data_IF_289909527083
#
_entry.id   IF_289909527083
#
_cell.length_a   1.000
_cell.length_b   1.000
_cell.length_c   1.000
_cell.angle_alpha   90.00
_cell.angle_beta   90.00
_cell.angle_gamma   90.00
#
_symmetry.space_group_name_H-M   'P 1'
#
loop_
_entity.id
_entity.type
_entity.pdbx_description
1 polymer ?
#
# COMPACT_ATOMS: atom_id res chain seq x y z
N UNK A 1 13.25 -11.85 19.20
CA UNK A 1 12.83 -9.72 19.36
C UNK A 1 12.21 -9.37 20.11
N UNK A 2 12.34 -8.24 20.73
CA UNK A 2 11.43 -7.47 21.71
C UNK A 2 10.44 -7.14 21.11
N UNK A 3 8.91 -6.96 21.26
CA UNK A 3 7.80 -6.74 20.73
C UNK A 3 8.05 -4.81 20.42
N UNK A 4 8.27 -4.09 19.34
CA UNK A 4 8.37 -2.66 19.69
C UNK A 4 7.16 -1.96 19.39
N UNK A 5 6.32 -1.44 20.40
CA UNK A 5 4.74 -1.24 20.05
C UNK A 5 5.07 -0.03 19.34
N UNK A 6 4.50 -0.36 17.61
CA UNK A 6 4.33 0.96 16.83
C UNK A 6 3.19 1.92 16.61
N UNK A 7 2.77 2.70 16.39
CA UNK A 7 1.98 3.68 15.91
C UNK A 7 1.29 3.11 14.41
N UNK A 8 0.10 2.61 14.35
CA UNK A 8 -0.35 2.06 13.26
C UNK A 8 -1.31 3.53 12.78
N UNK A 9 -1.13 3.97 11.42
CA UNK A 9 -1.89 4.71 10.54
C UNK A 9 -3.30 4.42 10.53
N UNK A 10 -4.60 4.45 11.03
CA UNK A 10 -6.02 3.50 10.95
C UNK A 10 -6.41 4.89 10.53
N UNK A 11 -7.87 4.26 9.65
CA UNK A 11 -8.79 4.90 8.95
C UNK A 11 -9.89 5.38 10.44
N UNK A 12 -9.99 6.49 10.59
CA UNK A 12 -11.09 6.59 11.41
C UNK A 12 -11.53 8.11 11.40
N UNK A 13 -13.17 8.03 11.90
CA UNK A 13 -14.25 8.91 12.27
C UNK A 13 -13.90 10.33 12.83
N UNK A 14 -12.74 10.25 13.44
CA UNK A 14 -12.31 11.10 14.66
C UNK A 14 -12.47 13.08 14.08
N UNK A 15 -12.21 13.55 15.23
CA UNK A 15 -12.11 15.03 14.51
C UNK A 15 -10.92 15.22 13.66
N UNK A 16 -10.19 16.19 13.12
CA UNK A 16 -9.41 16.05 12.12
C UNK A 16 -8.70 17.38 12.25
N UNK A 17 -7.94 17.73 13.86
CA UNK A 17 -6.58 18.99 13.71
C UNK A 17 -5.75 19.34 13.38
N UNK A 18 -5.88 20.35 12.37
CA UNK A 18 -4.61 20.92 11.72
C UNK A 18 -4.57 19.81 10.74
N UNK A 19 -5.02 19.26 10.39
CA UNK A 19 -5.13 18.65 9.06
C UNK A 19 -4.75 18.92 7.83
N UNK A 20 -4.19 18.62 6.84
CA UNK A 20 -3.97 19.41 5.84
C UNK A 20 -4.59 18.12 4.43
N UNK A 21 -4.98 18.85 4.03
CA UNK A 21 -6.19 18.69 2.29
C UNK A 21 -5.75 19.05 1.38
N UNK A 22 -6.30 18.38 0.26
CA UNK A 22 -6.24 18.95 -0.93
C UNK A 22 -8.02 19.90 -1.20
N UNK A 23 -8.00 20.46 -1.91
CA UNK A 23 -9.24 21.75 -2.12
C UNK A 23 -10.32 20.77 -2.81
N UNK A 24 -10.00 19.78 -3.40
CA UNK A 24 -11.14 18.44 -4.04
C UNK A 24 -11.28 17.62 -3.08
N UNK A 25 -10.30 17.19 -1.88
CA UNK A 25 -10.93 16.48 -0.98
C UNK A 25 -11.62 16.87 0.45
N UNK A 26 -11.41 18.35 0.11
CA UNK A 26 -11.88 19.00 1.14
C UNK A 26 -13.56 19.40 1.03
N UNK A 27 -13.85 19.97 -0.71
CA UNK A 27 -15.19 19.88 -1.16
C UNK A 27 -15.71 18.96 -0.99
N UNK A 28 -15.25 17.54 -0.81
CA UNK A 28 -15.84 16.15 -1.28
C UNK A 28 -16.67 15.92 0.33
N UNK A 29 -15.58 16.42 1.28
CA UNK A 29 -15.60 15.99 2.70
C UNK A 29 -17.17 16.98 2.90
N UNK A 30 -17.15 18.07 2.66
CA UNK A 30 -18.06 18.98 3.20
C UNK A 30 -19.40 18.18 2.19
N UNK A 31 -19.42 18.25 1.31
CA UNK A 31 -20.52 17.87 0.45
C UNK A 31 -21.28 16.40 1.54
N UNK A 32 -20.45 15.47 2.09
CA UNK A 32 -20.67 14.47 2.69
C UNK A 32 -20.45 14.76 4.59
N UNK A 33 -20.89 15.60 4.83
CA UNK A 33 -21.78 16.25 5.97
C UNK A 33 -20.06 16.66 7.28
N UNK A 34 -18.95 16.46 6.25
CA UNK A 34 -17.52 17.26 7.28
C UNK A 34 -17.77 18.70 7.75
N UNK A 35 -17.69 18.51 9.44
CA UNK A 35 -17.92 20.38 8.92
C UNK A 35 -17.02 20.77 9.67
N UNK A 36 -16.26 22.00 8.88
CA UNK A 36 -15.28 22.60 8.70
C UNK A 36 -15.15 24.29 9.92
N UNK A 37 -14.77 23.74 10.67
CA UNK A 37 -14.38 24.69 12.02
C UNK A 37 -13.52 25.79 11.79
N UNK A 38 -12.49 25.78 11.09
CA UNK A 38 -11.62 27.21 10.77
C UNK A 38 -10.27 26.34 9.74
N UNK A 39 -9.76 27.52 8.82
CA UNK A 39 -8.81 27.22 8.31
C UNK A 39 -7.87 28.28 8.44
N UNK A 40 -6.34 27.55 8.74
CA UNK A 40 -5.25 28.20 9.17
C UNK A 40 -4.24 28.50 8.18
N UNK A 41 -4.12 27.81 6.87
CA UNK A 41 -3.15 28.12 5.88
C UNK A 41 -4.10 27.63 4.73
N UNK A 42 -3.72 28.64 3.53
CA UNK A 42 -4.00 28.24 2.39
C UNK A 42 -2.65 27.87 1.55
N UNK A 43 -2.34 27.12 0.51
CA UNK A 43 -1.28 26.98 -0.46
C UNK A 43 -1.87 27.28 -1.97
N UNK A 44 -2.05 28.10 -2.60
CA UNK A 44 -2.41 28.49 -4.00
C UNK A 44 -1.11 27.92 -4.85
N UNK A 45 -1.64 27.50 -6.34
CA UNK A 45 -0.61 27.52 -7.32
C UNK A 45 -1.15 26.66 -8.53
N UNK A 46 -0.23 27.46 -9.35
CA UNK A 46 -1.17 26.74 -10.80
C UNK A 46 -0.82 24.92 -11.43
N UNK A 47 -1.57 24.49 -11.94
CA UNK A 47 -1.79 23.31 -12.35
C UNK A 47 -1.79 23.03 -13.58
N UNK A 48 -0.87 22.16 -14.56
CA UNK A 48 -1.05 21.79 -16.00
C UNK A 48 -0.06 20.26 -15.91
N UNK A 49 -0.87 19.95 -17.32
CA UNK A 49 -0.66 18.52 -17.16
C UNK A 49 0.70 17.29 -17.54
N UNK A 50 1.80 18.51 -16.91
CA UNK A 50 3.14 18.13 -17.33
C UNK A 50 3.77 16.19 -17.68
N UNK A 51 2.88 15.44 -16.74
CA UNK A 51 3.11 13.92 -16.56
C UNK A 51 2.57 13.78 -17.90
N UNK A 52 1.35 13.97 -18.33
CA UNK A 52 0.59 13.49 -18.90
C UNK A 52 1.53 12.74 -20.25
N UNK A 53 2.03 13.18 -20.98
CA UNK A 53 2.73 12.39 -22.02
C UNK A 53 2.87 10.96 -21.61
N UNK A 54 4.16 11.40 -20.60
CA UNK A 54 5.27 9.98 -19.97
C UNK A 54 4.05 8.83 -19.43
N UNK A 55 3.20 9.75 -18.60
CA UNK A 55 2.15 8.38 -17.87
C UNK A 55 1.35 7.57 -19.03
N UNK A 56 0.61 7.88 -20.10
CA UNK A 56 -0.02 7.73 -20.76
C UNK A 56 0.79 6.73 -21.98
N UNK A 57 2.26 7.45 -22.09
CA UNK A 57 3.32 6.43 -22.78
C UNK A 57 3.61 4.69 -21.81
N UNK A 58 3.78 5.30 -21.31
CA UNK A 58 4.39 4.04 -20.33
C UNK A 58 2.69 2.98 -20.04
N UNK A 59 1.24 3.42 -19.99
CA UNK A 59 0.06 3.04 -19.85
C UNK A 59 0.00 2.01 -21.10
N UNK A 60 -0.20 3.18 -22.47
CA UNK A 60 0.13 1.69 -23.81
C UNK A 60 0.93 1.13 -23.85
N UNK A 61 2.36 1.72 -23.62
CA UNK A 61 3.37 0.13 -23.49
C UNK A 61 2.96 -0.58 -22.53
N UNK A 62 2.59 -0.70 -21.30
CA UNK A 62 2.28 -1.70 -20.51
C UNK A 62 0.76 -2.49 -20.84
N UNK A 63 0.01 -1.73 -21.34
CA UNK A 63 -1.11 -2.34 -22.41
C UNK A 63 -1.03 -3.04 -23.78
N UNK A 64 0.49 -3.38 -24.18
CA UNK A 64 0.80 -3.89 -25.06
C UNK A 64 1.49 -4.72 -25.08
N UNK A 65 2.32 -4.55 -23.79
CA UNK A 65 3.22 -5.71 -23.37
C UNK A 65 2.71 -6.80 -23.34
N UNK A 66 3.13 -8.31 -23.75
CA UNK A 66 3.10 -9.50 -23.66
C UNK A 66 3.63 -10.23 -22.42
N UNK A 67 4.66 -9.96 -22.15
CA UNK A 67 5.27 -10.17 -21.08
C UNK A 67 4.84 -9.35 -19.23
N UNK A 68 4.82 -10.37 -18.28
CA UNK A 68 4.64 -10.31 -17.42
C UNK A 68 5.86 -9.20 -16.70
N UNK A 69 6.98 -9.14 -17.32
CA UNK A 69 8.44 -8.82 -16.50
C UNK A 69 8.03 -6.79 -17.25
N UNK A 70 7.54 -6.70 -18.52
CA UNK A 70 7.52 -5.60 -19.55
C UNK A 70 6.39 -4.86 -18.30
N UNK A 71 5.36 -5.60 -18.58
CA UNK A 71 4.11 -4.95 -17.55
C UNK A 71 4.36 -4.21 -16.43
N UNK A 72 5.53 -5.19 -15.46
CA UNK A 72 5.53 -4.49 -14.21
C UNK A 72 6.92 -3.62 -14.54
N UNK A 73 7.76 -3.31 -15.57
CA UNK A 73 8.54 -2.73 -15.63
C UNK A 73 7.82 -0.98 -16.02
N UNK A 74 6.91 -1.07 -17.49
CA UNK A 74 5.94 0.11 -17.00
C UNK A 74 5.25 0.69 -16.08
N UNK A 75 4.69 -0.26 -15.14
CA UNK A 75 4.09 -0.07 -13.82
C UNK A 75 5.03 0.48 -13.13
N UNK A 76 6.41 -0.15 -12.73
CA UNK A 76 7.44 0.45 -11.73
C UNK A 76 7.38 1.67 -12.43
N UNK A 77 7.87 2.35 -13.29
CA UNK A 77 8.24 3.83 -13.76
C UNK A 77 6.96 4.60 -13.32
N UNK A 78 5.92 4.40 -13.77
CA UNK A 78 5.02 4.99 -13.38
C UNK A 78 4.98 5.33 -11.63
N UNK A 79 4.83 4.28 -10.67
CA UNK A 79 5.60 3.94 -9.55
C UNK A 79 6.00 4.79 -9.03
N UNK A 80 7.15 5.15 -9.88
CA UNK A 80 8.57 5.43 -9.09
C UNK A 80 8.68 6.54 -9.28
N UNK A 81 7.51 7.25 -9.95
CA UNK A 81 7.46 9.03 -10.08
C UNK A 81 7.10 9.79 -8.64
N UNK A 82 6.04 9.10 -8.01
CA UNK A 82 5.39 9.51 -6.94
C UNK A 82 6.27 8.94 -6.29
N UNK A 83 7.11 8.11 -6.12
CA UNK A 83 8.04 7.72 -4.70
C UNK A 83 9.43 8.62 -4.86
N UNK A 84 9.60 9.01 -5.82
CA UNK A 84 10.57 10.00 -6.19
C UNK A 84 9.68 11.39 -5.69
N UNK A 85 9.16 11.93 -5.63
CA UNK A 85 8.46 13.03 -5.13
C UNK A 85 8.38 12.95 -3.84
N UNK A 86 8.10 12.05 -2.95
CA UNK A 86 7.90 11.76 -1.55
C UNK A 86 9.01 11.30 -1.05
N UNK A 87 10.29 11.26 -1.69
CA UNK A 87 12.08 11.45 -0.93
C UNK A 87 12.26 12.01 -0.06
N UNK A 88 12.28 11.49 1.38
CA UNK A 88 12.79 12.31 2.52
C UNK A 88 14.33 12.54 2.03
N UNK A 89 14.75 13.22 1.97
CA UNK A 89 16.34 13.56 1.54
C UNK A 89 17.13 13.79 2.67
N UNK A 90 16.54 14.00 4.11
CA UNK A 90 17.11 14.07 5.50
C UNK A 90 17.19 12.82 5.82
N UNK A 91 16.96 11.21 5.38
CA UNK A 91 17.35 10.18 5.75
C UNK A 91 18.86 10.04 5.02
N UNK A 92 18.83 10.47 3.67
CA UNK A 92 20.33 10.63 3.26
C UNK A 92 21.76 10.45 4.11
N UNK A 93 22.67 9.70 3.94
CA UNK A 93 23.57 9.69 4.51
C UNK A 93 25.09 9.48 3.33
N UNK A 94 26.31 10.03 4.10
CA UNK A 94 27.71 10.15 3.66
C UNK A 94 27.88 8.21 4.15
N UNK A 95 27.88 7.13 3.11
CA UNK A 95 28.82 5.93 3.31
C UNK A 95 29.74 5.83 3.25
N UNK A 96 31.19 5.85 3.62
CA UNK A 96 32.74 6.14 3.36
C UNK A 96 33.16 4.62 3.84
N UNK A 97 34.54 3.98 3.01
CA UNK A 97 34.68 2.75 3.12
C UNK A 97 36.03 3.02 3.49
N UNK A 98 36.69 3.01 4.69
CA UNK A 98 38.28 3.77 5.01
C UNK A 98 39.06 3.18 5.57
N UNK A 99 40.36 3.19 5.48
CA UNK A 99 41.25 2.60 6.89
C UNK A 99 41.59 3.65 7.80
N UNK A 100 42.02 2.80 8.80
CA UNK A 100 41.78 3.36 10.39
C UNK A 100 42.22 4.43 10.57
N UNK A 101 43.72 4.64 9.93
CA UNK A 101 44.10 6.76 10.03
C UNK A 101 42.88 7.17 9.79
N UNK A 102 42.26 6.96 8.90
CA UNK A 102 41.13 8.16 8.19
C UNK A 102 40.11 7.84 8.86
N UNK A 103 39.65 6.65 9.30
CA UNK A 103 38.26 6.37 10.04
C UNK A 103 38.40 7.07 11.72
N UNK A 104 39.99 7.27 12.22
CA UNK A 104 39.71 8.03 13.46
C UNK A 104 39.42 9.56 13.01
N UNK A 105 39.59 10.04 12.40
CA UNK A 105 39.42 11.16 11.93
C UNK A 105 37.77 11.72 11.71
N UNK A 106 37.02 10.75 10.71
CA UNK A 106 35.83 10.59 10.58
C UNK A 106 34.92 9.85 11.79
N UNK A 107 35.47 9.53 12.75
CA UNK A 107 34.93 9.40 14.07
C UNK A 107 34.22 10.49 14.56
N UNK A 108 35.64 10.96 14.92
CA UNK A 108 35.65 12.15 15.69
C UNK A 108 34.79 13.81 15.21
N UNK A 109 34.49 13.32 13.96
CA UNK A 109 33.58 14.48 13.47
C UNK A 109 32.03 14.40 13.74
N UNK A 110 31.25 15.59 13.84
CA UNK A 110 30.09 16.02 14.80
C UNK A 110 29.31 15.40 13.64
N UNK A 111 29.08 15.11 12.57
CA UNK A 111 28.51 14.28 11.61
C UNK A 111 28.53 12.51 11.42
N UNK A 112 29.04 12.11 12.96
CA UNK A 112 29.21 10.99 12.83
C UNK A 112 27.62 10.05 13.13
N UNK A 113 26.91 9.14 12.65
CA UNK A 113 26.13 8.98 12.54
C UNK A 113 26.13 7.44 13.32
N UNK A 114 27.01 6.69 12.61
CA UNK A 114 27.31 5.45 12.94
C UNK A 114 29.12 4.71 12.12
N UNK A 115 29.88 4.04 13.14
CA UNK A 115 30.67 3.30 12.45
C UNK A 115 30.41 2.21 12.01
N UNK A 116 30.87 1.18 11.32
CA UNK A 116 31.06 -0.50 11.55
C UNK A 116 32.31 -0.88 11.06
N UNK A 117 33.18 -1.76 12.06
CA UNK A 117 34.65 -2.11 11.71
C UNK A 117 33.93 -3.72 10.80
N UNK A 118 34.79 -3.33 9.83
CA UNK A 118 34.84 -5.09 9.20
C UNK A 118 35.78 -5.85 8.86
N UNK A 119 36.90 -5.59 9.16
CA UNK A 119 38.50 -5.97 9.33
C UNK A 119 39.42 -5.01 10.14
N UNK A 120 40.36 -5.27 9.93
CA UNK A 120 41.61 -4.16 10.59
C UNK A 120 42.13 -3.42 9.88
N UNK A 121 41.45 -3.44 8.54
CA UNK A 121 42.20 -2.09 7.76
C UNK A 121 40.93 -1.71 6.90
N UNK A 122 39.61 -2.19 7.05
CA UNK A 122 38.93 -1.48 6.50
C UNK A 122 37.47 -1.29 7.71
N UNK A 123 37.02 0.01 7.66
CA UNK A 123 35.82 0.76 8.65
C UNK A 123 34.76 1.06 7.87
N UNK A 124 33.77 1.00 7.91
CA UNK A 124 32.33 1.68 7.44
C UNK A 124 31.50 2.94 8.23
N UNK A 125 31.93 3.73 7.49
CA UNK A 125 31.47 5.14 8.75
C UNK A 125 30.59 5.57 7.49
N UNK A 126 29.28 5.86 8.47
CA UNK A 126 28.19 6.02 7.95
C UNK A 126 27.61 8.31 8.74
N UNK A 127 27.74 9.08 8.01
CA UNK A 127 27.78 10.65 8.30
C UNK A 127 26.28 10.75 7.73
N UNK A 128 25.91 11.46 8.63
CA UNK A 128 25.11 12.74 8.30
C UNK A 128 25.38 13.79 7.47
N UNK A 129 24.68 13.91 6.33
CA UNK A 129 25.01 14.81 5.27
C UNK A 129 25.08 16.86 6.10
N UNK A 130 26.21 17.16 6.05
CA UNK A 130 26.39 18.87 6.28
C UNK A 130 25.34 19.49 5.65
N UNK A 131 25.42 19.53 4.80
CA UNK A 131 24.12 20.20 3.80
C UNK A 131 22.97 19.63 3.22
N UNK A 132 21.81 19.96 3.29
CA UNK A 132 20.88 19.17 2.37
C UNK A 132 20.11 20.32 1.57
N UNK A 133 20.25 20.20 0.46
CA UNK A 133 19.30 20.58 -0.57
C UNK A 133 17.86 19.77 -0.69
N UNK A 134 16.32 20.87 -0.31
CA UNK A 134 15.12 20.26 -0.35
C UNK A 134 14.35 20.79 -1.74
N UNK A 135 15.05 19.71 -2.55
CA UNK A 135 14.72 19.86 -3.84
C UNK A 135 13.75 19.13 -4.14
N UNK A 136 12.90 18.06 -3.36
CA UNK A 136 12.18 17.06 -3.78
C UNK A 136 10.95 17.65 -3.94
N UNK A 137 9.66 17.45 -5.19
CA UNK A 137 8.48 17.90 -5.05
C UNK A 137 7.76 17.48 -4.45
N UNK A 138 7.29 17.63 -2.95
CA UNK A 138 6.53 16.58 -2.04
C UNK A 138 5.34 17.40 -2.42
N UNK A 139 5.02 18.21 -2.48
CA UNK A 139 3.45 18.76 -2.79
C UNK A 139 3.19 18.05 -4.31
N UNK A 140 3.29 17.56 -4.62
CA UNK A 140 3.39 16.66 -6.07
C UNK A 140 3.15 15.57 -5.50
N UNK A 141 3.67 15.11 -5.01
CA UNK A 141 3.04 13.27 -3.97
C UNK A 141 2.12 13.64 -3.09
N UNK A 142 1.88 14.78 -2.45
CA UNK A 142 0.86 15.07 -1.66
C UNK A 142 -0.23 14.69 -2.28
N UNK A 143 -0.59 16.14 -3.49
CA UNK A 143 -1.76 16.14 -4.22
C UNK A 143 -2.29 14.91 -5.37
N UNK A 144 -1.08 13.36 -5.52
CA UNK A 144 -1.14 12.31 -6.16
C UNK A 144 -2.03 11.59 -4.94
N UNK A 145 -1.45 11.79 -3.53
CA UNK A 145 -1.85 10.76 -2.76
C UNK A 145 -3.52 11.46 -2.23
N UNK A 146 -3.62 13.10 -2.07
CA UNK A 146 -4.54 13.18 -1.75
C UNK A 146 -6.17 12.63 -3.14
N UNK A 147 -5.87 12.84 -4.30
CA UNK A 147 -6.07 12.49 -5.19
C UNK A 147 -6.57 11.01 -5.57
N UNK A 148 -5.90 10.27 -4.97
CA UNK A 148 -5.93 8.72 -5.15
C UNK A 148 -7.00 8.49 -3.39
N UNK A 149 -6.74 9.03 -2.86
CA UNK A 149 -7.87 8.63 -1.52
C UNK A 149 -9.36 9.37 -2.13
N UNK A 150 -9.60 10.28 -3.00
CA UNK A 150 -10.60 10.91 -3.51
C UNK A 150 -11.18 10.15 -3.97
N UNK A 151 -10.27 9.21 -5.34
CA UNK A 151 -10.93 7.87 -6.34
C UNK A 151 -11.83 7.09 -6.00
N UNK A 152 -11.01 6.76 -4.49
CA UNK A 152 -11.89 5.77 -3.59
C UNK A 152 -13.15 5.91 -2.61
N UNK A 153 -12.71 7.05 -2.08
CA UNK A 153 -13.59 7.51 -1.23
C UNK A 153 -15.18 7.93 -2.04
N UNK A 154 -14.95 8.52 -3.46
CA UNK A 154 -15.83 8.36 -4.55
C UNK A 154 -16.85 7.59 -4.69
N UNK A 155 -16.09 6.38 -5.05
CA UNK A 155 -16.50 5.01 -5.46
C UNK A 155 -17.47 4.27 -4.05
N UNK A 156 -16.57 4.45 -2.84
CA UNK A 156 -17.26 3.95 -1.52
C UNK A 156 -18.38 4.68 -1.83
N UNK A 157 -19.33 6.24 -1.25
CA UNK A 157 -20.04 6.93 -1.14
C UNK A 157 -21.18 7.44 -1.99
N UNK A 158 -20.35 7.76 -3.11
CA UNK A 158 -21.11 8.11 -4.60
C UNK A 158 -21.40 6.90 -5.20
N UNK A 159 -20.82 5.66 -5.11
CA UNK A 159 -21.53 4.62 -6.04
C UNK A 159 -21.63 3.09 -5.10
N UNK A 160 -21.22 2.94 -4.08
CA UNK A 160 -21.80 1.50 -3.29
C UNK A 160 -22.70 2.30 -1.78
N UNK A 161 -22.31 2.94 -1.65
CA UNK A 161 -23.48 3.59 -0.74
C UNK A 161 -24.66 4.03 -1.16
N UNK A 162 -24.33 4.19 -2.15
CA UNK A 162 -25.71 4.98 -2.67
C UNK A 162 -26.22 3.83 -3.72
N UNK A 163 -26.07 3.03 -4.17
CA UNK A 163 -26.70 1.71 -4.63
C UNK A 163 -27.45 1.25 -3.24
N UNK A 164 -26.26 0.63 -2.90
CA UNK A 164 -26.80 -0.45 -1.87
C UNK A 164 -27.33 -0.02 -0.34
N UNK A 165 -27.02 1.25 -0.20
CA UNK A 165 -27.73 1.88 1.39
C UNK A 165 -26.32 0.76 2.41
N UNK A 166 -27.32 0.53 3.28
CA UNK A 166 -26.92 -0.60 4.63
C UNK A 166 -26.72 -2.08 4.14
N UNK A 167 -27.45 -2.46 2.67
CA UNK A 167 -27.21 -3.31 1.98
C UNK A 167 -25.53 -3.61 2.01
N UNK A 168 -24.38 -2.88 1.27
CA UNK A 168 -23.28 -3.13 1.59
C UNK A 168 -22.45 -2.78 2.72
N UNK A 169 -21.71 -3.62 3.29
CA UNK A 169 -20.74 -3.46 4.40
C UNK A 169 -19.28 -3.31 4.02
N UNK A 170 -18.52 -2.59 4.25
CA UNK A 170 -17.23 -2.42 4.02
C UNK A 170 -16.25 -3.34 4.70
N UNK A 171 -15.81 -4.37 3.95
CA UNK A 171 -14.90 -5.70 4.95
C UNK A 171 -13.67 -5.04 5.04
N UNK A 172 -12.78 -4.49 3.92
CA UNK A 172 -12.08 -4.15 3.70
C UNK A 172 -11.46 -3.19 3.08
N UNK A 173 -9.87 -2.73 3.41
CA UNK A 173 -9.02 -1.74 2.67
C UNK A 173 -7.76 -1.68 2.83
N UNK A 174 -7.24 -1.15 1.34
CA UNK A 174 -5.56 -1.59 1.36
C UNK A 174 -5.65 -0.50 -0.31
N UNK A 175 -5.12 0.73 0.09
CA UNK A 175 -4.39 1.56 -0.78
C UNK A 175 -5.39 1.95 -1.74
N UNK A 176 -5.52 0.82 -2.92
CA UNK A 176 -5.81 0.92 -4.28
C UNK A 176 -7.38 -0.20 -4.35
N UNK A 177 -7.87 -0.76 -2.99
CA UNK A 177 -8.47 -2.45 -3.01
C UNK A 177 -9.53 -1.42 -1.99
N UNK A 178 -10.34 -2.49 -2.27
CA UNK A 178 -11.94 -2.84 -1.38
C UNK A 178 -12.47 -3.59 -1.32
N UNK A 179 -13.34 -4.50 -0.60
CA UNK A 179 -13.86 -5.48 -0.12
C UNK A 179 -14.93 -5.36 0.68
N UNK A 180 -16.05 -5.69 0.36
CA UNK A 180 -17.39 -5.54 0.05
C UNK A 180 -18.21 -6.81 0.62
N UNK A 181 -19.27 -7.04 1.57
CA UNK A 181 -20.26 -7.89 1.87
C UNK A 181 -21.53 -6.92 1.21
N UNK A 182 -21.89 -7.90 -0.02
CA UNK A 182 -23.09 -6.81 -0.66
C UNK A 182 -24.16 -8.07 -0.62
N UNK A 183 -25.49 -7.47 0.20
CA UNK A 183 -26.90 -8.07 -0.42
C UNK A 183 -27.73 -7.58 -1.10
N UNK A 184 -27.40 -8.50 -2.28
CA UNK A 184 -28.14 -7.95 -3.66
C UNK A 184 -28.49 -9.77 -4.49
N UNK A 185 -29.61 -9.59 -5.79
CA UNK A 185 -29.90 -10.74 -6.35
C UNK A 185 -28.72 -11.41 -7.10
N UNK A 186 -28.22 -10.45 -8.08
CA UNK A 186 -27.02 -10.45 -8.78
C UNK A 186 -25.65 -8.99 -8.86
N UNK A 187 -24.97 -9.05 -8.55
CA UNK A 187 -23.78 -8.25 -8.12
C UNK A 187 -23.27 -8.38 -9.85
N UNK A 188 -23.10 -8.80 -10.23
CA UNK A 188 -22.56 -8.76 -12.06
C UNK A 188 -23.61 -7.91 -12.71
N UNK A 189 -24.98 -8.07 -12.37
CA UNK A 189 -25.91 -6.95 -13.08
C UNK A 189 -26.01 -6.21 -12.75
N UNK A 190 -25.82 -5.55 -11.49
CA UNK A 190 -25.73 -4.31 -10.88
C UNK A 190 -24.30 -3.78 -11.24
N UNK A 191 -23.37 -4.40 -11.49
CA UNK A 191 -22.36 -4.01 -12.55
C UNK A 191 -22.82 -3.13 -13.38
N UNK A 192 -23.06 -3.92 -14.51
CA UNK A 192 -23.38 -3.64 -15.99
C UNK A 192 -24.24 -2.12 -16.18
N UNK A 193 -24.87 -1.54 -14.93
CA UNK A 193 -25.50 -0.29 -15.16
C UNK A 193 -24.16 0.89 -14.97
N UNK A 194 -23.10 0.33 -14.42
CA UNK A 194 -22.05 1.08 -14.11
C UNK A 194 -20.77 0.51 -14.53
N UNK A 195 -20.39 0.17 -16.33
CA UNK A 195 -19.64 -0.12 -17.31
C UNK A 195 -18.45 0.67 -17.39
N UNK A 196 -19.34 2.09 -17.19
CA UNK A 196 -17.58 2.95 -17.37
C UNK A 196 -16.86 3.00 -16.04
N UNK A 197 -17.36 2.71 -14.98
CA UNK A 197 -16.25 2.90 -14.22
C UNK A 197 -15.50 0.83 -13.45
N UNK A 198 -15.76 0.26 -14.38
CA UNK A 198 -15.28 -1.22 -14.22
C UNK A 198 -13.97 -1.75 -15.40
N UNK A 199 -13.14 -1.83 -14.89
CA UNK A 199 -12.28 -2.87 -16.04
C UNK A 199 -12.68 -4.22 -15.68
N UNK A 200 -13.57 -4.86 -16.84
CA UNK A 200 -14.13 -6.60 -16.58
C UNK A 200 -13.21 -7.10 -18.10
N UNK A 201 -11.76 -6.71 -17.95
CA UNK A 201 -11.03 -7.16 -19.41
C UNK A 201 -10.30 -8.25 -19.02
N UNK A 202 -10.22 -8.53 -17.64
CA UNK A 202 -9.65 -10.18 -17.35
C UNK A 202 -10.72 -11.02 -16.80
N UNK A 203 -12.17 -10.66 -17.56
CA UNK A 203 -13.44 -11.94 -17.11
C UNK A 203 -13.05 -13.24 -18.06
N UNK A 204 -13.53 -14.33 -17.80
CA UNK A 204 -14.12 -15.26 -18.92
C UNK A 204 -14.67 -14.46 -20.36
N UNK A 205 -13.85 -14.85 -21.93
CA UNK A 205 -14.39 -14.59 -23.01
C UNK A 205 -16.25 -14.59 -23.48
N UNK A 206 -16.57 -15.39 -22.40
CA UNK A 206 -17.85 -15.72 -22.86
C UNK A 206 -18.91 -15.35 -21.57
N UNK A 207 -18.51 -14.29 -20.83
CA UNK A 207 -19.00 -13.56 -19.55
C UNK A 207 -20.16 -12.26 -20.21
N UNK A 208 -20.87 -11.93 -19.37
CA UNK A 208 -21.72 -10.93 -20.57
C UNK A 208 -21.07 -9.67 -20.14
N UNK A 209 -20.26 -9.61 -19.00
CA UNK A 209 -19.72 -8.18 -18.60
C UNK A 209 -17.91 -8.31 -19.78
N UNK A 210 -17.94 -8.96 -19.75
CA UNK A 210 -16.23 -9.23 -20.36
C UNK A 210 -16.37 -7.60 -21.71
N UNK A 211 -15.32 -6.90 -21.32
CA UNK A 211 -15.30 -5.75 -21.90
C UNK A 211 -13.64 -5.06 -22.25
N UNK A 212 -13.09 -4.84 -22.78
CA UNK A 212 -11.78 -4.36 -22.98
C UNK A 212 -11.77 -2.92 -23.49
N UNK A 213 -12.77 -2.71 -23.40
CA UNK A 213 -12.79 -0.75 -22.94
C UNK A 213 -12.78 0.08 -22.64
N UNK A 214 -12.49 -0.81 -21.16
CA UNK A 214 -12.17 0.16 -19.94
C UNK A 214 -11.14 -0.78 -19.12
N UNK A 215 -10.06 -1.10 -20.16
CA UNK A 215 -8.74 -1.53 -19.52
C UNK A 215 -7.63 -0.60 -20.01
N UNK A 216 -8.05 0.52 -19.28
CA UNK A 216 -7.68 1.86 -19.10
C UNK A 216 -7.33 2.41 -17.58
N UNK A 217 -6.28 3.32 -17.51
CA UNK A 217 -6.41 4.25 -15.52
C UNK A 217 -7.66 4.20 -15.39
N UNK A 218 -7.87 4.59 -13.50
CA UNK A 218 -9.32 4.85 -13.00
C UNK A 218 -10.04 4.08 -12.85
N UNK A 219 -10.16 2.66 -13.45
CA UNK A 219 -11.41 2.33 -13.71
C UNK A 219 -11.03 0.93 -12.60
N UNK A 220 -11.90 0.45 -11.56
CA UNK A 220 -11.65 -0.43 -10.87
C UNK A 220 -12.13 -2.15 -11.78
N UNK A 221 -10.97 -2.73 -11.12
CA UNK A 221 -10.99 -4.65 -11.45
C UNK A 221 -11.38 -5.00 -10.67
N UNK A 222 -12.30 -6.27 -10.66
CA UNK A 222 -12.97 -7.66 -10.14
C UNK A 222 -11.38 -8.32 -10.12
N UNK A 223 -10.93 -8.31 -8.84
CA UNK A 223 -9.45 -9.03 -9.20
C UNK A 223 -9.64 -10.35 -8.67
N UNK A 224 -11.18 -10.89 -8.88
CA UNK A 224 -11.06 -12.86 -8.73
C UNK A 224 -11.72 -13.17 -10.08
N UNK A 225 -12.21 -12.12 -11.13
CA UNK A 225 -12.54 -12.03 -12.47
C UNK A 225 -13.86 -13.19 -12.57
N UNK A 226 -14.86 -12.00 -12.38
CA UNK A 226 -16.50 -12.90 -12.06
C UNK A 226 -16.76 -14.20 -10.89
N UNK A 227 -15.35 -14.07 -10.38
CA UNK A 227 -15.85 -15.15 -9.33
C UNK A 227 -16.02 -14.85 -7.74
N UNK A 228 -17.05 -15.21 -7.21
CA UNK A 228 -17.84 -14.43 -5.96
C UNK A 228 -16.69 -14.67 -4.61
N UNK A 229 -16.18 -13.90 -3.99
CA UNK A 229 -15.87 -14.19 -2.45
C UNK A 229 -16.44 -15.26 -1.58
N UNK A 230 -16.25 -16.81 -1.63
CA UNK A 230 -17.00 -17.10 -0.54
C UNK A 230 -16.88 -16.82 0.53
N UNK A 231 -15.77 -16.61 1.02
CA UNK A 231 -15.25 -16.37 2.30
C UNK A 231 -14.08 -15.19 2.52
N UNK A 232 -14.21 -14.15 3.75
CA UNK A 232 -13.47 -13.16 4.15
C UNK A 232 -13.08 -13.33 5.38
N UNK A 233 -11.53 -13.39 6.01
CA UNK A 233 -11.34 -13.20 6.69
C UNK A 233 -10.18 -12.30 7.44
N UNK A 234 -10.78 -11.26 7.85
CA UNK A 234 -9.66 -10.27 8.34
C UNK A 234 -9.17 -10.09 9.48
N UNK A 235 -7.73 -10.26 10.16
CA UNK A 235 -7.45 -10.09 11.30
C UNK A 235 -7.14 -8.73 11.95
N UNK A 236 -6.18 -8.10 10.65
CA UNK A 236 -5.41 -6.72 10.93
C UNK A 236 -5.32 -6.28 9.81
N UNK A 237 -4.77 -4.54 9.56
CA UNK A 237 -4.49 -4.33 8.46
C UNK A 237 -3.14 -4.89 7.83
N UNK A 238 -3.38 -4.71 6.27
CA UNK A 238 -2.50 -5.96 5.75
C UNK A 238 -2.33 -7.53 6.66
N UNK A 239 -3.59 -8.25 6.88
CA UNK A 239 -3.54 -9.31 7.40
C UNK A 239 -4.82 -9.87 7.19
N UNK A 240 -5.12 -10.88 5.98
CA UNK A 240 -6.27 -11.05 5.82
C UNK A 240 -6.61 -12.63 4.76
N UNK A 241 -7.22 -13.14 4.63
CA UNK A 241 -7.60 -14.46 3.37
C UNK A 241 -8.79 -14.17 2.98
N UNK A 242 -8.45 -14.28 1.91
CA UNK A 242 -9.95 -14.70 0.55
C UNK A 242 -10.22 -16.17 -0.07
N UNK A 243 -10.95 -16.65 0.13
CA UNK A 243 -11.30 -17.87 -0.49
C UNK A 243 -12.41 -17.33 -1.31
N UNK A 244 -12.09 -18.24 -2.63
CA UNK A 244 -13.03 -18.16 -4.00
C UNK A 244 -12.85 -19.63 -4.44
N UNK A 245 -13.93 -19.80 -5.53
CA UNK A 245 -13.68 -20.66 -6.66
C UNK A 245 -12.24 -21.15 -7.41
N UNK A 246 -11.44 -19.85 -7.33
CA UNK A 246 -9.90 -19.66 -7.74
C UNK A 246 -9.23 -20.15 -6.53
N UNK A 247 -9.40 -20.32 -5.66
CA UNK A 247 -8.18 -21.21 -4.23
C UNK A 247 -8.50 -20.04 -3.22
N UNK A 248 -7.52 -19.63 -2.81
CA UNK A 248 -6.98 -18.74 -1.61
C UNK A 248 -6.37 -18.00 -1.81
N UNK A 249 -6.29 -16.37 -1.55
CA UNK A 249 -5.33 -15.22 -1.82
C UNK A 249 -5.09 -15.28 -0.20
N UNK A 250 -3.85 -15.29 -0.06
CA UNK A 250 -3.49 -15.39 1.84
C UNK A 250 -2.31 -13.71 1.91
N UNK A 251 -2.84 -12.60 2.49
CA UNK A 251 -1.90 -11.30 2.74
C UNK A 251 -1.35 -12.02 4.26
N UNK A 252 -0.05 -11.62 4.25
CA UNK A 252 0.45 -11.67 5.82
C UNK A 252 1.43 -11.00 5.93
N UNK A 253 1.42 -9.47 5.98
CA UNK A 253 2.34 -8.39 5.97
C UNK A 253 3.52 -8.88 7.49
N UNK A 254 4.70 -8.68 6.49
CA UNK A 254 6.18 -8.81 7.07
C UNK A 254 6.42 -10.76 7.63
N UNK A 255 5.90 -11.85 6.69
CA UNK A 255 5.99 -12.91 6.91
C UNK A 255 6.72 -12.66 5.31
N UNK A 256 7.66 -14.02 5.01
CA UNK A 256 8.12 -14.24 3.93
C UNK A 256 7.10 -14.91 2.67
N UNK A 257 7.07 -14.05 1.63
CA UNK A 257 5.80 -15.22 0.40
C UNK A 257 6.34 -16.35 0.59
N UNK A 258 6.93 -17.04 0.46
CA UNK A 258 7.23 -18.90 0.65
C UNK A 258 7.07 -19.25 1.45
N UNK A 259 6.54 -18.65 2.98
CA UNK A 259 6.06 -19.07 4.02
C UNK A 259 4.65 -19.48 3.70
N UNK A 260 3.88 -18.16 3.07
CA UNK A 260 2.89 -17.94 3.01
C UNK A 260 2.20 -18.91 1.97
N UNK A 261 2.56 -19.22 1.21
CA UNK A 261 2.25 -19.64 0.10
C UNK A 261 2.21 -21.18 0.68
N UNK A 262 3.11 -21.99 0.94
CA UNK A 262 3.38 -23.07 1.54
C UNK A 262 2.69 -23.90 2.60
N UNK A 263 2.81 -22.70 3.94
CA UNK A 263 2.70 -23.67 4.94
C UNK A 263 0.97 -22.74 5.68
N UNK A 264 0.67 -21.70 5.52
CA UNK A 264 -0.54 -20.63 5.85
C UNK A 264 -1.62 -21.23 4.72
N UNK A 265 -2.88 -21.66 5.23
CA UNK A 265 -4.24 -22.39 4.55
C UNK A 265 -5.12 -20.77 5.23
N UNK A 266 -6.17 -20.96 4.39
CA UNK A 266 -7.06 -19.93 4.83
C UNK A 266 -7.78 -20.43 6.16
N UNK A 267 -7.78 -21.69 6.41
CA UNK A 267 -8.16 -22.10 7.86
C UNK A 267 -7.60 -22.06 9.18
N UNK A 268 -5.87 -21.50 8.49
CA UNK A 268 -5.39 -21.15 10.06
C UNK A 268 -5.74 -19.67 9.97
N UNK A 269 -5.91 -18.43 9.48
CA UNK A 269 -6.95 -17.40 9.89
C UNK A 269 -8.30 -17.59 10.81
N UNK A 270 -8.79 -18.75 9.88
CA UNK A 270 -10.02 -18.88 10.55
C UNK A 270 -10.03 -19.36 12.33
N UNK A 271 -9.15 -20.58 12.17
CA UNK A 271 -9.13 -20.40 13.70
C UNK A 271 -8.38 -19.54 14.35
N UNK A 272 -7.16 -18.97 13.85
CA UNK A 272 -6.93 -17.41 14.68
C UNK A 272 -7.81 -17.03 15.07
N UNK A 273 -8.98 -16.28 14.51
CA UNK A 273 -10.03 -15.58 14.50
C UNK A 273 -10.77 -16.55 16.18
N UNK A 274 -11.55 -17.48 15.68
CA UNK A 274 -11.89 -18.68 16.63
C UNK A 274 -11.54 -18.75 18.29
N UNK A 275 -10.04 -19.30 17.29
CA UNK A 275 -9.37 -19.66 18.99
C UNK A 275 -8.97 -19.00 20.04
N UNK A 276 -8.43 -17.38 19.25
CA UNK A 276 -8.16 -16.47 19.89
C UNK A 276 -6.64 -16.69 19.81
N UNK A 277 -6.00 -17.96 19.36
CA UNK A 277 -4.26 -18.36 19.60
C UNK A 277 -4.07 -17.50 18.19
N UNK A 278 -2.42 -17.50 18.67
CA UNK A 278 -1.49 -16.69 17.50
C UNK A 278 -0.23 -18.32 17.13
N UNK A 279 -0.48 -18.42 15.97
CA UNK A 279 0.31 -19.32 15.60
C UNK A 279 1.76 -18.46 14.88
N UNK A 280 2.98 -19.38 15.09
CA UNK A 280 4.33 -19.09 14.82
C UNK A 280 4.46 -20.21 14.05
N UNK A 281 5.53 -19.63 13.16
CA UNK A 281 6.46 -20.28 12.45
C UNK A 281 7.93 -19.22 12.11
N UNK A 282 8.53 -20.69 11.84
CA UNK A 282 10.06 -20.48 11.69
C UNK A 282 10.43 -20.66 9.96
N UNK A 283 11.05 -18.79 9.94
CA UNK A 283 10.98 -18.61 8.37
C UNK A 283 12.99 -18.48 8.50
N UNK A 284 13.48 -19.27 7.20
CA UNK A 284 14.40 -18.86 6.77
C UNK A 284 14.82 -18.25 6.40
N UNK A 285 15.78 -16.65 6.47
CA UNK A 285 16.51 -15.87 5.66
C UNK A 285 17.77 -15.71 5.50
N UNK A 286 18.17 -15.42 4.52
CA UNK A 286 19.95 -15.09 4.01
C UNK A 286 20.29 -13.40 4.72
N UNK A 287 20.89 -13.47 5.84
CA UNK A 287 20.81 -11.88 6.18
C UNK A 287 22.77 -12.12 5.88
N UNK A 288 22.46 -10.62 5.01
CA UNK A 288 24.47 -10.24 5.16
C UNK A 288 24.63 -9.51 6.70
N UNK A 289 25.75 -9.80 7.56
CA UNK A 289 25.91 -8.81 8.56
C UNK A 289 27.45 -9.05 8.25
N UNK A 290 27.95 -7.92 8.42
CA UNK A 290 29.50 -7.85 8.10
C UNK A 290 30.02 -8.12 6.90
N UNK A 291 28.93 -8.41 5.90
CA UNK A 291 29.60 -9.12 4.12
C UNK A 291 29.34 -10.87 4.77
N UNK A 292 29.20 -10.78 5.90
CA UNK A 292 29.05 -12.17 5.62
C UNK A 292 28.18 -12.85 5.70
N UNK A 293 27.30 -13.63 4.28
CA UNK A 293 25.90 -13.62 4.42
C UNK A 293 26.18 -15.01 5.20
N UNK A 294 24.85 -15.20 5.83
CA UNK A 294 24.42 -15.97 7.17
C UNK A 294 22.61 -16.69 7.01
N UNK A 295 22.80 -17.60 6.90
CA UNK A 295 20.89 -18.35 6.99
C UNK A 295 20.62 -18.32 8.80
N UNK A 296 19.32 -17.15 8.75
CA UNK A 296 19.18 -16.65 10.12
C UNK A 296 17.46 -17.52 10.44
N UNK A 297 17.76 -18.19 11.61
CA UNK A 297 16.25 -18.35 11.73
C UNK A 297 15.33 -17.41 12.27
N UNK A 298 14.06 -17.06 11.91
CA UNK A 298 12.89 -16.46 12.66
C UNK A 298 11.95 -16.64 12.98
N UNK A 299 11.48 -16.51 14.02
CA UNK A 299 10.26 -17.06 14.20
C UNK A 299 9.68 -15.56 14.34
N UNK A 300 8.15 -15.79 13.33
CA UNK A 300 7.31 -14.96 13.21
C UNK A 300 6.29 -15.19 13.33
N UNK A 301 4.93 -14.19 14.24
CA UNK A 301 3.93 -14.24 14.72
C UNK A 301 2.87 -14.16 13.35
N UNK A 302 2.54 -15.37 13.03
CA UNK A 302 2.00 -15.23 11.90
C UNK A 302 0.12 -14.45 11.76
N UNK A 303 -0.53 -15.04 13.01
CA UNK A 303 -1.87 -14.38 13.46
C UNK A 303 -1.68 -14.15 14.56
N UNK A 304 -2.28 -13.44 15.07
CA UNK A 304 -2.85 -12.24 16.33
C UNK A 304 -4.11 -11.48 15.89
N UNK A 305 -5.22 -12.36 16.47
CA UNK A 305 -6.11 -11.51 17.07
C UNK A 305 -5.65 -10.05 16.89
N UNK A 306 -6.36 -9.22 16.23
CA UNK A 306 -5.78 -7.71 17.43
C UNK A 306 -7.54 -7.29 17.50
N UNK A 307 -8.26 -7.11 19.05
CA UNK A 307 -9.03 -6.66 19.10
C UNK A 307 -8.63 -5.43 19.08
N UNK A 308 -9.57 -5.03 17.61
CA UNK A 308 -9.97 -2.92 17.65
C UNK A 308 -11.33 -2.99 18.49
N UNK A 309 -11.24 -2.90 19.23
CA UNK A 309 -12.91 -2.81 19.93
C UNK A 309 -13.14 -1.36 19.23
N UNK A 310 -13.95 -1.17 18.19
CA UNK A 310 -14.64 0.03 17.98
C UNK A 310 -15.60 -0.18 19.14
N UNK A 311 -15.01 0.68 20.27
CA UNK A 311 -16.02 1.23 21.33
C UNK A 311 -17.01 1.89 20.26
N UNK A 312 -18.39 2.29 20.14
CA UNK A 312 -19.28 3.34 19.68
C UNK A 312 -19.67 4.29 20.72
#
# INVERSE_FOLDING_TARGET
MKYTPSTKLVPNLKDKKNYITYYKNLQFYLKHGLKLEKVHKILKFQQKPWLKKYILFNTEQRKNSKFAFEKDFFKLMNNSVYGKTMENIRNRVDAQLVNDEKAQKLVAAPTLKRFKIFDNELVGVKRVKKCLTLDKPIYVGFVILELSKLIMHNFHYNVIKKEYGDKAELLFTDTDSLTYDVETEDIYEDMSRHMDIYDTSDYPRDHFLFSESNKKIGCFKDELHSKPIIEFIGLRPKMYSIKSERGEKKTAKGVARSVVERNIRHEDYRRCTEELKSTREIQHQIQSENHKLKTVNTTKLLCAHLMISAIY
#
